data_IF_864232365715
#
_entry.id   IF_864232365715
#
_cell.length_a   1.000
_cell.length_b   1.000
_cell.length_c   1.000
_cell.angle_alpha   90.00
_cell.angle_beta   90.00
_cell.angle_gamma   90.00
#
_symmetry.space_group_name_H-M   'P 1'
#
loop_
_entity.id
_entity.type
_entity.pdbx_description
1 polymer ?
2 non-polymer ?
3 non-polymer ?
4 water ?
#
# COMPACT_ATOMS: atom_id res chain seq x y z
N UNK A 16 -16.43 13.19 36.58
CA UNK A 16 -16.17 14.56 36.15
C UNK A 16 -15.11 14.64 35.07
N UNK A 17 -15.30 13.90 33.97
CA UNK A 17 -14.33 13.78 32.86
C UNK A 17 -14.80 14.48 31.56
N UNK A 18 -13.89 14.56 30.59
CA UNK A 18 -14.16 15.09 29.25
C UNK A 18 -13.17 14.64 28.20
N UNK A 19 -13.48 14.84 26.89
CA UNK A 19 -12.60 14.30 25.83
C UNK A 19 -11.25 14.99 25.64
N UNK A 20 -10.20 14.20 25.31
CA UNK A 20 -8.85 14.71 25.11
C UNK A 20 -8.73 15.43 23.77
N UNK A 21 -7.94 16.51 23.76
CA UNK A 21 -7.66 17.33 22.57
C UNK A 21 -6.21 17.06 22.13
N UNK A 22 -5.91 17.29 20.82
CA UNK A 22 -4.63 16.93 20.20
C UNK A 22 -3.99 18.16 19.53
N UNK A 23 -4.43 18.51 18.32
CA UNK A 23 -3.88 19.62 17.54
C UNK A 23 -5.01 20.19 16.67
N UNK A 24 -5.98 20.80 17.36
CA UNK A 24 -7.19 21.38 16.76
C UNK A 24 -8.40 20.45 16.72
N UNK A 25 -8.18 19.12 16.88
CA UNK A 25 -9.22 18.11 16.73
C UNK A 25 -9.55 17.41 18.08
N UNK A 26 -10.87 17.12 18.30
CA UNK A 26 -11.35 16.36 19.46
C UNK A 26 -11.08 14.87 19.20
N UNK A 27 -10.58 14.13 20.20
CA UNK A 27 -10.44 12.67 20.15
C UNK A 27 -11.40 11.96 21.16
N UNK A 28 -12.67 11.76 20.75
CA UNK A 28 -13.69 11.13 21.61
C UNK A 28 -13.44 9.63 21.72
N UNK A 29 -12.39 9.21 22.43
CA UNK A 29 -11.95 7.80 22.46
C UNK A 29 -11.93 7.15 23.85
N UNK A 30 -12.05 7.92 24.92
CA UNK A 30 -12.17 7.35 26.27
C UNK A 30 -13.30 6.33 26.46
N UNK A 31 -13.35 5.66 27.62
CA UNK A 31 -12.39 5.73 28.71
C UNK A 31 -11.22 4.76 28.54
N UNK A 32 -11.31 3.79 27.59
CA UNK A 32 -10.22 2.86 27.29
C UNK A 32 -8.94 3.57 26.93
N UNK A 33 -9.04 4.66 26.18
CA UNK A 33 -7.94 5.16 25.37
C UNK A 33 -7.55 6.54 25.90
N UNK A 34 -6.41 6.59 26.62
CA UNK A 34 -5.92 7.77 27.32
C UNK A 34 -4.50 8.15 26.85
N UNK A 35 -4.01 9.34 27.29
CA UNK A 35 -2.62 9.81 27.09
C UNK A 35 -2.25 9.81 25.60
N UNK A 36 -2.71 10.83 24.88
CA UNK A 36 -2.63 10.87 23.44
C UNK A 36 -1.39 11.60 22.97
N UNK A 37 -0.64 10.99 22.02
CA UNK A 37 0.42 11.68 21.28
C UNK A 37 0.01 11.74 19.82
N UNK A 38 0.26 12.88 19.18
CA UNK A 38 0.03 13.06 17.75
C UNK A 38 1.09 12.28 16.95
N UNK A 39 0.66 11.52 15.90
CA UNK A 39 1.52 10.80 14.95
C UNK A 39 1.55 11.51 13.59
N UNK A 40 0.38 11.85 13.04
CA UNK A 40 0.29 12.46 11.72
C UNK A 40 -1.12 12.81 11.29
N UNK A 41 -1.31 13.39 10.07
CA UNK A 41 -2.67 13.72 9.61
C UNK A 41 -2.82 13.78 8.09
N UNK A 42 -4.05 13.97 7.64
CA UNK A 42 -4.37 14.08 6.22
C UNK A 42 -5.67 14.79 5.89
N UNK A 43 -6.11 14.61 4.64
CA UNK A 43 -7.27 15.28 4.04
C UNK A 43 -8.54 15.15 4.88
N UNK A 44 -8.77 13.99 5.51
CA UNK A 44 -10.00 13.82 6.30
C UNK A 44 -9.80 13.00 7.58
N UNK A 45 -8.66 13.20 8.23
CA UNK A 45 -8.33 12.43 9.41
C UNK A 45 -6.96 12.69 10.01
N UNK A 46 -6.77 12.20 11.23
CA UNK A 46 -5.56 12.35 12.05
C UNK A 46 -5.26 11.07 12.82
N UNK A 47 -3.98 10.70 13.00
CA UNK A 47 -3.56 9.48 13.72
C UNK A 47 -2.85 9.86 14.98
N UNK A 48 -3.11 9.11 16.07
CA UNK A 48 -2.51 9.27 17.40
C UNK A 48 -2.15 7.92 17.92
N UNK A 49 -1.26 7.87 18.91
CA UNK A 49 -1.13 6.72 19.80
C UNK A 49 -1.94 6.98 21.09
N UNK A 50 -2.23 5.92 21.87
CA UNK A 50 -3.03 6.00 23.11
C UNK A 50 -2.86 4.72 23.93
N UNK A 51 -3.05 4.77 25.28
CA UNK A 51 -2.98 3.58 26.15
C UNK A 51 -4.33 2.83 26.23
N UNK A 52 -4.38 1.58 25.71
CA UNK A 52 -5.55 0.69 25.85
C UNK A 52 -5.62 0.24 27.32
N UNK A 53 -6.84 -0.05 27.82
CA UNK A 53 -7.04 -0.47 29.23
C UNK A 53 -7.62 -1.88 29.40
N UNK A 54 -8.51 -2.35 28.49
CA UNK A 54 -8.98 -3.76 28.45
C UNK A 54 -7.78 -4.72 28.28
N UNK A 55 -7.07 -4.60 27.16
CA UNK A 55 -5.68 -5.04 27.06
C UNK A 55 -4.84 -3.86 27.60
N UNK A 56 -3.57 -4.07 27.90
CA UNK A 56 -2.84 -3.10 28.71
C UNK A 56 -1.54 -2.73 28.02
N UNK A 57 -1.71 -2.20 26.80
CA UNK A 57 -0.62 -1.78 25.91
C UNK A 57 -1.01 -0.48 25.21
N UNK A 58 -0.02 0.29 24.73
CA UNK A 58 -0.33 1.47 23.92
C UNK A 58 -0.74 0.96 22.51
N UNK A 59 -1.62 1.70 21.80
CA UNK A 59 -2.21 1.32 20.50
C UNK A 59 -2.22 2.53 19.59
N UNK A 60 -2.38 2.30 18.27
CA UNK A 60 -2.58 3.38 17.28
C UNK A 60 -4.09 3.63 17.12
N UNK A 61 -4.52 4.91 17.08
CA UNK A 61 -5.92 5.25 16.84
C UNK A 61 -5.94 6.30 15.74
N UNK A 62 -6.78 6.08 14.70
CA UNK A 62 -7.03 7.02 13.61
C UNK A 62 -8.45 7.54 13.69
N UNK A 63 -8.60 8.88 13.86
CA UNK A 63 -9.84 9.63 13.65
C UNK A 63 -10.08 9.87 12.17
N UNK A 64 -11.29 9.52 11.68
CA UNK A 64 -11.66 9.64 10.27
C UNK A 64 -12.98 10.38 10.22
N UNK A 65 -13.02 11.44 9.41
CA UNK A 65 -14.13 12.38 9.29
C UNK A 65 -14.54 12.50 7.79
N UNK A 66 -15.15 11.44 7.21
CA UNK A 66 -15.37 11.38 5.77
C UNK A 66 -16.77 11.76 5.33
N UNK A 67 -17.64 12.10 6.26
CA UNK A 67 -19.07 12.01 5.94
C UNK A 67 -19.56 13.14 5.03
N UNK A 68 -18.79 14.23 4.85
CA UNK A 68 -19.16 15.32 3.92
C UNK A 68 -18.85 15.00 2.42
N UNK A 69 -18.09 13.91 2.11
CA UNK A 69 -17.60 13.62 0.76
C UNK A 69 -17.78 12.16 0.36
N UNK A 70 -18.39 11.96 -0.81
CA UNK A 70 -18.62 10.67 -1.50
C UNK A 70 -17.41 9.70 -1.46
N UNK A 71 -16.29 10.14 -2.08
CA UNK A 71 -15.09 9.31 -2.24
C UNK A 71 -14.35 9.01 -0.91
N UNK A 72 -14.40 9.92 0.08
CA UNK A 72 -13.88 9.61 1.42
C UNK A 72 -14.75 8.52 2.08
N UNK A 73 -16.09 8.59 1.95
CA UNK A 73 -16.99 7.53 2.43
C UNK A 73 -16.69 6.18 1.75
N UNK A 74 -16.48 6.18 0.42
CA UNK A 74 -16.12 4.99 -0.34
C UNK A 74 -14.83 4.39 0.20
N UNK A 75 -13.83 5.24 0.42
CA UNK A 75 -12.52 4.79 0.84
C UNK A 75 -12.52 4.33 2.27
N UNK A 76 -13.24 5.04 3.19
CA UNK A 76 -13.36 4.65 4.61
C UNK A 76 -14.02 3.28 4.68
N UNK A 77 -15.14 3.14 3.99
CA UNK A 77 -15.85 1.87 3.92
C UNK A 77 -15.01 0.72 3.34
N UNK A 78 -14.35 0.90 2.18
CA UNK A 78 -13.49 -0.16 1.62
C UNK A 78 -12.40 -0.59 2.62
N UNK A 79 -11.66 0.36 3.20
CA UNK A 79 -10.64 0.02 4.19
C UNK A 79 -11.17 -0.77 5.37
N UNK A 80 -12.36 -0.41 5.87
CA UNK A 80 -12.92 -1.12 7.01
C UNK A 80 -13.42 -2.48 6.59
N UNK A 81 -14.18 -2.58 5.50
CA UNK A 81 -14.67 -3.87 5.05
C UNK A 81 -13.47 -4.85 4.82
N UNK A 82 -12.39 -4.39 4.16
CA UNK A 82 -11.22 -5.22 3.86
C UNK A 82 -10.55 -5.66 5.17
N UNK A 83 -10.20 -4.71 6.01
CA UNK A 83 -9.39 -5.08 7.17
C UNK A 83 -10.13 -5.90 8.19
N UNK A 84 -11.47 -5.71 8.34
CA UNK A 84 -12.26 -6.61 9.17
C UNK A 84 -12.41 -8.05 8.64
N UNK A 85 -12.28 -8.24 7.32
CA UNK A 85 -12.26 -9.52 6.62
C UNK A 85 -10.86 -10.20 6.79
N UNK A 86 -9.79 -9.41 6.69
CA UNK A 86 -8.44 -9.92 6.68
C UNK A 86 -7.95 -10.29 8.08
N UNK A 87 -7.27 -11.42 8.15
CA UNK A 87 -6.50 -11.83 9.33
C UNK A 87 -5.17 -12.39 8.88
N UNK A 88 -4.09 -11.66 9.11
CA UNK A 88 -2.79 -12.09 8.63
C UNK A 88 -1.72 -11.37 9.39
N UNK A 89 -0.71 -12.09 9.79
CA UNK A 89 0.44 -11.60 10.56
C UNK A 89 1.15 -10.41 9.92
N UNK A 90 1.16 -10.30 8.58
CA UNK A 90 1.88 -9.21 7.90
C UNK A 90 0.93 -8.15 7.40
N UNK A 91 -0.29 -8.10 7.96
CA UNK A 91 -1.25 -7.09 7.57
C UNK A 91 -1.84 -6.50 8.86
N UNK A 92 -1.85 -5.16 8.93
CA UNK A 92 -2.42 -4.47 10.07
C UNK A 92 -3.94 -4.81 10.12
N UNK A 93 -4.42 -5.21 11.28
CA UNK A 93 -5.85 -5.42 11.49
C UNK A 93 -6.50 -4.23 12.18
N UNK A 94 -7.78 -4.36 12.43
CA UNK A 94 -8.53 -3.45 13.27
C UNK A 94 -8.89 -4.15 14.58
N UNK A 95 -8.44 -3.62 15.73
CA UNK A 95 -8.71 -4.19 17.04
C UNK A 95 -10.05 -3.72 17.61
N UNK A 96 -10.39 -2.45 17.33
CA UNK A 96 -11.61 -1.81 17.85
C UNK A 96 -12.00 -0.65 16.92
N UNK A 97 -13.27 -0.29 16.93
CA UNK A 97 -13.77 0.88 16.20
C UNK A 97 -14.69 1.57 17.18
N UNK A 98 -14.43 2.87 17.41
CA UNK A 98 -15.18 3.75 18.28
C UNK A 98 -15.96 4.71 17.40
N UNK A 99 -17.26 4.70 17.53
CA UNK A 99 -18.10 5.80 17.07
C UNK A 99 -19.36 5.97 17.93
N UNK A 100 -20.10 7.06 17.72
CA UNK A 100 -21.38 7.36 18.41
C UNK A 100 -22.40 6.20 18.22
N UNK A 101 -23.34 6.03 19.16
CA UNK A 101 -24.31 4.94 19.00
C UNK A 101 -25.41 5.16 17.99
N UNK A 102 -25.59 6.41 17.48
CA UNK A 102 -26.60 6.75 16.48
C UNK A 102 -25.92 7.37 15.27
N UNK A 103 -26.46 7.14 14.04
CA UNK A 103 -25.96 7.82 12.85
C UNK A 103 -25.90 9.35 13.06
N UNK A 104 -26.98 9.92 13.56
CA UNK A 104 -27.09 11.38 13.81
C UNK A 104 -25.89 11.88 14.58
N UNK A 105 -25.59 11.24 15.74
CA UNK A 105 -24.47 11.66 16.59
C UNK A 105 -23.08 11.26 16.00
N UNK A 106 -23.04 10.42 14.95
CA UNK A 106 -21.80 9.97 14.35
C UNK A 106 -21.21 10.99 13.35
N UNK A 107 -20.28 11.83 13.83
CA UNK A 107 -19.49 12.74 12.98
C UNK A 107 -18.13 12.14 12.60
N UNK A 108 -17.55 11.30 13.48
CA UNK A 108 -16.25 10.71 13.24
C UNK A 108 -16.28 9.20 13.54
N UNK A 109 -15.27 8.50 13.07
CA UNK A 109 -15.03 7.09 13.34
C UNK A 109 -13.58 6.99 13.77
N UNK A 110 -13.31 6.23 14.81
CA UNK A 110 -11.97 6.04 15.30
C UNK A 110 -11.63 4.56 15.11
N UNK A 111 -10.57 4.28 14.36
CA UNK A 111 -10.12 2.93 14.05
C UNK A 111 -8.95 2.64 14.99
N UNK A 112 -9.06 1.59 15.82
CA UNK A 112 -7.95 1.26 16.72
C UNK A 112 -7.16 0.10 16.16
N UNK A 113 -5.80 0.24 16.15
CA UNK A 113 -4.89 -0.72 15.56
C UNK A 113 -3.68 -0.94 16.41
N UNK A 114 -2.97 -2.05 16.18
CA UNK A 114 -1.67 -2.31 16.85
C UNK A 114 -0.75 -1.10 16.59
N UNK A 115 -0.13 -0.56 17.65
CA UNK A 115 0.91 0.47 17.48
C UNK A 115 2.22 -0.19 17.05
N UNK A 116 2.82 0.35 16.03
CA UNK A 116 4.11 -0.15 15.55
C UNK A 116 5.15 0.92 15.82
N UNK A 117 6.38 0.49 16.09
CA UNK A 117 7.54 1.33 16.41
C UNK A 117 7.82 2.35 15.34
N UNK A 118 8.00 1.88 14.12
CA UNK A 118 8.40 2.71 13.01
C UNK A 118 7.78 2.23 11.71
N UNK A 119 8.23 2.81 10.60
CA UNK A 119 7.90 2.39 9.25
C UNK A 119 9.15 2.35 8.40
N UNK A 120 9.07 1.71 7.24
CA UNK A 120 10.23 1.56 6.36
C UNK A 120 10.72 2.89 5.75
N UNK A 121 9.85 3.92 5.60
CA UNK A 121 10.28 5.24 5.13
C UNK A 121 11.29 5.85 6.14
N UNK A 122 10.92 5.88 7.41
CA UNK A 122 11.74 6.41 8.49
C UNK A 122 13.00 5.59 8.64
N UNK A 123 12.88 4.25 8.50
CA UNK A 123 14.01 3.34 8.59
C UNK A 123 15.01 3.58 7.47
N UNK A 124 14.55 3.76 6.23
CA UNK A 124 15.44 3.99 5.11
C UNK A 124 16.14 5.33 5.12
N UNK A 125 15.52 6.35 5.67
CA UNK A 125 16.13 7.66 5.74
C UNK A 125 17.21 7.71 6.83
N UNK A 126 17.19 6.79 7.83
CA UNK A 126 18.17 6.78 8.94
C UNK A 126 19.14 5.54 8.92
N UNK A 127 18.70 4.38 8.37
CA UNK A 127 19.41 3.13 8.58
C UNK A 127 19.83 2.44 7.34
N UNK A 128 21.12 2.04 7.29
CA UNK A 128 21.58 1.07 6.29
C UNK A 128 20.97 -0.32 6.56
N UNK A 129 20.45 -0.99 5.51
CA UNK A 129 19.88 -2.32 5.69
C UNK A 129 20.91 -3.35 5.23
N UNK A 130 21.18 -4.35 6.04
CA UNK A 130 21.98 -5.50 5.62
C UNK A 130 21.18 -6.31 4.58
N UNK A 131 21.87 -7.11 3.76
CA UNK A 131 21.19 -7.98 2.80
C UNK A 131 20.19 -8.91 3.50
N UNK A 132 20.51 -9.38 4.70
CA UNK A 132 19.60 -10.24 5.46
C UNK A 132 18.30 -9.50 5.83
N UNK A 133 18.39 -8.21 6.21
CA UNK A 133 17.19 -7.42 6.50
C UNK A 133 16.34 -7.17 5.26
N UNK A 134 16.96 -6.90 4.17
CA UNK A 134 16.25 -6.65 2.89
C UNK A 134 15.47 -7.89 2.49
N UNK A 135 16.13 -9.03 2.56
CA UNK A 135 15.56 -10.34 2.25
C UNK A 135 14.36 -10.65 3.11
N UNK A 136 14.52 -10.51 4.42
CA UNK A 136 13.41 -10.68 5.37
C UNK A 136 12.24 -9.71 5.19
N UNK A 137 12.53 -8.42 5.04
CA UNK A 137 11.51 -7.45 4.74
C UNK A 137 10.79 -7.78 3.45
N UNK A 138 11.52 -8.13 2.40
CA UNK A 138 10.87 -8.49 1.12
C UNK A 138 9.99 -9.71 1.23
N UNK A 139 10.46 -10.75 1.95
CA UNK A 139 9.68 -11.95 2.21
C UNK A 139 8.33 -11.55 2.84
N UNK A 140 8.38 -10.75 3.89
CA UNK A 140 7.17 -10.34 4.62
C UNK A 140 6.23 -9.52 3.79
N UNK A 141 6.75 -8.57 3.03
CA UNK A 141 5.93 -7.77 2.13
C UNK A 141 5.16 -8.71 1.17
N UNK A 142 5.89 -9.53 0.49
CA UNK A 142 5.31 -10.53 -0.43
C UNK A 142 4.32 -11.56 0.22
N UNK A 143 4.56 -12.01 1.47
CA UNK A 143 3.72 -12.94 2.18
C UNK A 143 2.39 -12.26 2.51
N UNK A 144 2.42 -11.00 2.98
CA UNK A 144 1.18 -10.21 3.18
C UNK A 144 0.48 -10.00 1.85
N UNK A 145 1.25 -9.66 0.84
CA UNK A 145 0.65 -9.41 -0.50
C UNK A 145 0.10 -10.71 -1.13
N UNK A 146 0.67 -11.89 -0.82
CA UNK A 146 0.10 -13.12 -1.31
C UNK A 146 -1.35 -13.20 -0.79
N UNK A 147 -1.53 -12.88 0.49
CA UNK A 147 -2.85 -12.95 1.10
C UNK A 147 -3.81 -11.92 0.50
N UNK A 148 -3.36 -10.68 0.34
CA UNK A 148 -4.19 -9.62 -0.19
C UNK A 148 -4.76 -10.00 -1.60
N UNK A 149 -3.85 -10.36 -2.54
CA UNK A 149 -4.12 -10.81 -3.90
C UNK A 149 -5.01 -12.05 -3.95
N UNK A 150 -4.79 -13.00 -3.02
CA UNK A 150 -5.59 -14.19 -2.92
C UNK A 150 -7.06 -13.86 -2.52
N UNK A 151 -7.34 -12.66 -1.96
CA UNK A 151 -8.71 -12.21 -1.66
C UNK A 151 -9.31 -11.42 -2.82
N UNK A 152 -8.59 -11.33 -3.96
CA UNK A 152 -8.99 -10.51 -5.10
C UNK A 152 -8.97 -9.01 -4.81
N UNK A 153 -8.14 -8.60 -3.86
CA UNK A 153 -7.91 -7.22 -3.49
C UNK A 153 -6.53 -6.77 -3.97
N UNK A 154 -6.49 -5.54 -4.45
CA UNK A 154 -5.28 -4.78 -4.76
C UNK A 154 -5.09 -3.69 -3.71
N UNK A 155 -3.87 -3.54 -3.17
CA UNK A 155 -3.58 -2.53 -2.14
C UNK A 155 -3.59 -1.16 -2.86
N UNK A 156 -2.80 -1.04 -3.92
CA UNK A 156 -2.71 0.12 -4.83
C UNK A 156 -1.96 1.34 -4.30
N UNK A 157 -1.29 1.25 -3.15
CA UNK A 157 -0.49 2.36 -2.67
C UNK A 157 0.58 1.86 -1.72
N UNK A 158 1.25 0.78 -2.13
CA UNK A 158 2.36 0.20 -1.40
C UNK A 158 3.55 1.12 -1.58
N UNK A 159 4.14 1.46 -0.46
CA UNK A 159 5.26 2.40 -0.40
C UNK A 159 5.86 2.24 0.96
N UNK A 160 7.11 2.69 1.18
CA UNK A 160 7.76 2.48 2.49
C UNK A 160 7.00 3.02 3.72
N UNK A 161 6.33 4.18 3.63
CA UNK A 161 5.59 4.69 4.79
C UNK A 161 4.35 3.86 5.14
N UNK A 162 3.88 3.01 4.25
CA UNK A 162 2.79 2.06 4.49
C UNK A 162 3.28 0.66 4.91
N UNK A 163 4.58 0.57 5.24
CA UNK A 163 5.14 -0.67 5.72
C UNK A 163 5.67 -0.42 7.09
N UNK A 164 4.97 -0.96 8.10
CA UNK A 164 5.23 -0.73 9.49
C UNK A 164 6.08 -1.81 10.10
N UNK A 165 6.97 -1.41 10.99
CA UNK A 165 7.86 -2.33 11.66
C UNK A 165 7.86 -2.15 13.14
N UNK A 166 8.04 -3.25 13.82
CA UNK A 166 8.28 -3.29 15.25
C UNK A 166 9.76 -3.51 15.55
N UNK A 167 10.12 -3.60 16.86
CA UNK A 167 11.52 -3.57 17.24
C UNK A 167 12.21 -4.82 16.79
N UNK A 168 11.48 -5.95 16.61
CA UNK A 168 12.07 -7.21 16.15
C UNK A 168 11.98 -7.41 14.64
N UNK A 169 11.84 -6.31 13.89
CA UNK A 169 11.76 -6.32 12.40
C UNK A 169 10.56 -7.08 11.82
N UNK A 170 9.49 -7.30 12.64
CA UNK A 170 8.23 -7.82 12.11
C UNK A 170 7.60 -6.74 11.30
N UNK A 171 7.10 -7.08 10.14
CA UNK A 171 6.58 -6.10 9.20
C UNK A 171 5.07 -6.25 9.00
N UNK A 172 4.29 -5.14 8.94
CA UNK A 172 2.86 -5.20 8.61
C UNK A 172 2.49 -4.14 7.60
N UNK A 173 1.71 -4.52 6.58
CA UNK A 173 1.18 -3.57 5.58
C UNK A 173 -0.03 -2.89 6.15
N UNK A 174 -0.13 -1.58 5.96
CA UNK A 174 -1.23 -0.76 6.43
C UNK A 174 -1.67 0.14 5.30
N UNK A 175 -2.76 0.88 5.58
CA UNK A 175 -3.35 1.90 4.68
C UNK A 175 -4.01 1.30 3.46
N UNK A 176 -5.25 0.79 3.61
CA UNK A 176 -6.01 0.20 2.50
C UNK A 176 -6.96 1.22 1.99
N UNK A 177 -6.54 2.46 1.99
CA UNK A 177 -7.43 3.56 1.66
C UNK A 177 -7.72 3.65 0.18
N UNK A 178 -6.80 3.20 -0.66
CA UNK A 178 -7.00 3.19 -2.12
C UNK A 178 -7.20 1.78 -2.64
N UNK A 179 -7.43 0.83 -1.74
CA UNK A 179 -7.58 -0.55 -2.17
C UNK A 179 -8.88 -0.77 -2.95
N UNK A 180 -8.82 -1.63 -3.97
CA UNK A 180 -9.94 -2.01 -4.81
C UNK A 180 -9.92 -3.54 -4.99
N UNK A 181 -11.10 -4.07 -5.15
CA UNK A 181 -11.28 -5.41 -5.69
C UNK A 181 -10.69 -5.44 -7.15
N UNK A 182 -9.88 -6.45 -7.49
CA UNK A 182 -9.26 -6.48 -8.82
C UNK A 182 -10.29 -6.52 -9.93
N UNK A 183 -9.98 -5.93 -11.08
CA UNK A 183 -10.95 -5.84 -12.14
C UNK A 183 -10.18 -5.72 -13.46
N UNK A 184 -9.46 -6.79 -13.81
CA UNK A 184 -8.60 -6.75 -15.01
C UNK A 184 -9.32 -6.57 -16.34
N UNK A 185 -10.60 -6.98 -16.41
CA UNK A 185 -11.40 -6.77 -17.62
C UNK A 185 -11.75 -5.31 -17.86
N UNK A 186 -11.65 -4.44 -16.83
CA UNK A 186 -11.91 -3.01 -17.00
C UNK A 186 -10.68 -2.17 -16.61
N UNK A 187 -9.46 -2.66 -16.95
CA UNK A 187 -8.20 -1.93 -16.63
C UNK A 187 -7.81 -0.82 -17.69
N UNK A 188 -8.36 -0.87 -18.92
CA UNK A 188 -7.96 0.04 -19.99
C UNK A 188 -8.43 1.48 -19.80
N UNK A 189 -7.53 2.42 -20.11
CA UNK A 189 -7.91 3.82 -20.18
C UNK A 189 -7.04 4.52 -21.19
N UNK A 190 -7.31 5.80 -21.39
CA UNK A 190 -6.53 6.62 -22.27
C UNK A 190 -5.16 7.02 -21.74
N UNK A 191 -4.42 7.67 -22.61
CA UNK A 191 -3.11 8.19 -22.30
C UNK A 191 -3.23 9.39 -21.34
N UNK A 192 -2.34 9.46 -20.33
CA UNK A 192 -2.31 10.53 -19.33
C UNK A 192 -3.64 10.68 -18.56
N UNK A 193 -4.17 9.52 -18.11
CA UNK A 193 -5.38 9.52 -17.31
C UNK A 193 -4.92 9.75 -15.88
N UNK A 194 -5.56 10.68 -15.13
CA UNK A 194 -5.09 11.07 -13.79
C UNK A 194 -5.11 9.84 -12.89
N UNK A 195 -4.27 9.83 -11.85
CA UNK A 195 -4.15 8.69 -10.97
C UNK A 195 -3.96 9.13 -9.54
N UNK A 196 -4.39 8.33 -8.58
CA UNK A 196 -4.48 8.75 -7.18
C UNK A 196 -3.30 8.23 -6.30
N UNK A 197 -2.68 7.11 -6.67
CA UNK A 197 -1.68 6.49 -5.79
C UNK A 197 -0.37 7.23 -5.86
N UNK A 198 0.45 7.05 -4.85
CA UNK A 198 1.71 7.78 -4.73
C UNK A 198 2.61 7.63 -5.97
N UNK A 199 3.06 8.79 -6.53
CA UNK A 199 3.67 8.85 -7.87
C UNK A 199 4.91 7.98 -8.07
N UNK A 200 5.82 7.91 -7.10
CA UNK A 200 7.09 7.23 -7.23
C UNK A 200 6.94 5.74 -7.39
N UNK A 201 5.80 5.16 -6.98
CA UNK A 201 5.60 3.70 -6.92
C UNK A 201 4.56 3.27 -7.97
N UNK A 202 4.16 4.20 -8.89
CA UNK A 202 3.26 3.97 -10.03
C UNK A 202 3.94 3.22 -11.19
N UNK A 203 3.27 2.14 -11.67
CA UNK A 203 3.80 1.31 -12.71
C UNK A 203 3.76 2.10 -14.04
N UNK A 204 4.67 1.83 -15.02
CA UNK A 204 4.66 2.61 -16.27
C UNK A 204 3.30 2.68 -16.96
N UNK A 205 2.55 1.55 -16.95
CA UNK A 205 1.25 1.46 -17.61
C UNK A 205 0.21 2.44 -17.09
N UNK A 206 0.31 2.88 -15.84
CA UNK A 206 -0.60 3.91 -15.26
C UNK A 206 -0.62 5.17 -16.14
N UNK A 207 0.56 5.60 -16.62
CA UNK A 207 0.66 6.85 -17.35
C UNK A 207 0.24 6.62 -18.83
N UNK A 208 0.20 5.35 -19.26
CA UNK A 208 -0.02 4.90 -20.64
C UNK A 208 -1.43 4.41 -20.90
N UNK A 209 -1.91 3.40 -20.18
CA UNK A 209 -3.17 2.76 -20.56
C UNK A 209 -3.91 1.97 -19.48
N UNK A 210 -3.52 2.09 -18.21
CA UNK A 210 -4.04 1.28 -17.11
C UNK A 210 -4.63 2.14 -16.03
N UNK A 211 -5.76 1.68 -15.53
CA UNK A 211 -6.44 2.19 -14.34
C UNK A 211 -5.91 1.57 -13.03
N UNK A 212 -4.89 0.73 -13.04
CA UNK A 212 -4.39 0.13 -11.80
C UNK A 212 -5.31 -0.86 -11.10
N UNK A 213 -6.11 -1.63 -11.89
CA UNK A 213 -7.05 -2.64 -11.40
C UNK A 213 -6.59 -4.05 -11.67
N UNK A 214 -5.28 -4.27 -11.91
CA UNK A 214 -4.70 -5.61 -11.91
C UNK A 214 -3.59 -5.74 -10.84
N UNK A 215 -3.31 -6.98 -10.43
CA UNK A 215 -2.38 -7.37 -9.36
C UNK A 215 -0.98 -6.91 -9.66
N UNK A 216 -0.64 -6.86 -10.96
CA UNK A 216 0.65 -6.38 -11.46
C UNK A 216 0.99 -4.97 -11.04
N UNK A 217 -0.01 -4.17 -10.71
CA UNK A 217 0.26 -2.80 -10.26
C UNK A 217 0.95 -2.77 -8.89
N UNK A 218 0.57 -3.70 -8.03
CA UNK A 218 1.23 -3.86 -6.72
C UNK A 218 2.62 -4.43 -6.81
N UNK A 219 2.86 -5.37 -7.72
CA UNK A 219 4.18 -5.93 -7.86
C UNK A 219 5.15 -4.87 -8.27
N UNK A 220 4.75 -3.94 -9.18
CA UNK A 220 5.62 -2.85 -9.61
C UNK A 220 6.10 -2.06 -8.35
N UNK A 221 5.14 -1.64 -7.51
CA UNK A 221 5.42 -0.92 -6.25
C UNK A 221 6.38 -1.67 -5.37
N UNK A 222 6.19 -2.99 -5.20
CA UNK A 222 7.13 -3.82 -4.40
C UNK A 222 8.53 -3.77 -5.03
N UNK A 223 8.63 -3.85 -6.36
CA UNK A 223 9.89 -3.67 -7.07
C UNK A 223 10.58 -2.38 -6.68
N UNK A 224 9.81 -1.30 -6.68
CA UNK A 224 10.33 0.05 -6.35
C UNK A 224 10.82 0.08 -4.91
N UNK A 225 10.06 -0.55 -4.00
CA UNK A 225 10.40 -0.72 -2.57
C UNK A 225 11.72 -1.49 -2.44
N UNK A 226 11.88 -2.60 -3.16
CA UNK A 226 13.12 -3.38 -3.14
C UNK A 226 14.31 -2.57 -3.59
N UNK A 227 14.17 -1.88 -4.70
CA UNK A 227 15.25 -1.00 -5.21
C UNK A 227 15.61 0.02 -4.18
N UNK A 228 14.60 0.57 -3.48
CA UNK A 228 14.81 1.56 -2.46
C UNK A 228 15.52 1.02 -1.22
N UNK A 229 15.24 -0.23 -0.85
CA UNK A 229 15.94 -0.88 0.27
C UNK A 229 17.41 -1.11 -0.05
N UNK A 230 17.73 -1.34 -1.32
CA UNK A 230 19.08 -1.61 -1.76
C UNK A 230 20.01 -0.36 -1.72
N UNK A 231 19.46 0.86 -1.87
CA UNK A 231 20.27 2.09 -1.90
C UNK A 231 19.85 3.21 -0.93
N UNK A 232 18.71 3.05 -0.19
CA UNK A 232 18.13 4.10 0.68
C UNK A 232 17.59 5.31 -0.10
N UNK A 233 17.37 5.19 -1.41
CA UNK A 233 16.84 6.31 -2.19
C UNK A 233 15.80 5.77 -3.12
N UNK A 234 14.71 6.49 -3.34
CA UNK A 234 13.73 5.99 -4.30
C UNK A 234 14.34 5.87 -5.69
N UNK A 235 13.96 4.84 -6.39
CA UNK A 235 14.54 4.54 -7.69
C UNK A 235 14.03 5.47 -8.79
N UNK A 236 12.75 5.83 -8.75
CA UNK A 236 12.07 6.62 -9.79
C UNK A 236 11.38 7.83 -9.10
N UNK A 237 12.16 8.82 -8.61
CA UNK A 237 11.56 9.96 -7.92
C UNK A 237 11.02 11.05 -8.85
N UNK A 238 10.07 10.71 -9.71
CA UNK A 238 9.58 11.67 -10.68
C UNK A 238 8.97 12.88 -10.00
N UNK A 239 9.19 14.04 -10.61
CA UNK A 239 8.72 15.30 -10.01
C UNK A 239 7.28 15.65 -10.41
N UNK A 240 6.75 15.01 -11.44
CA UNK A 240 5.37 15.26 -11.88
C UNK A 240 4.88 14.06 -12.72
N UNK A 241 3.59 14.04 -13.06
CA UNK A 241 2.95 12.92 -13.74
C UNK A 241 3.83 12.21 -14.79
N UNK A 242 4.18 12.90 -15.88
CA UNK A 242 4.93 12.26 -17.00
C UNK A 242 6.41 12.08 -16.75
N UNK A 243 6.99 12.87 -15.86
CA UNK A 243 8.38 12.67 -15.46
C UNK A 243 8.57 11.29 -14.79
N UNK A 244 7.53 10.75 -14.14
CA UNK A 244 7.55 9.40 -13.61
C UNK A 244 7.88 8.38 -14.69
N UNK A 245 7.24 8.52 -15.88
CA UNK A 245 7.52 7.61 -17.01
C UNK A 245 8.93 7.84 -17.54
N UNK A 246 9.42 9.09 -17.51
CA UNK A 246 10.78 9.47 -17.94
C UNK A 246 11.81 8.75 -17.09
N UNK A 247 11.61 8.80 -15.79
CA UNK A 247 12.49 8.10 -14.84
C UNK A 247 12.50 6.56 -15.10
N UNK A 248 11.35 5.96 -15.26
CA UNK A 248 11.25 4.50 -15.46
C UNK A 248 12.00 4.11 -16.74
N UNK A 249 11.69 4.79 -17.83
CA UNK A 249 12.31 4.46 -19.10
C UNK A 249 13.83 4.79 -19.13
N UNK A 250 14.29 5.79 -18.38
CA UNK A 250 15.72 6.04 -18.22
C UNK A 250 16.53 4.90 -17.61
N UNK A 251 15.90 4.03 -16.79
CA UNK A 251 16.59 2.84 -16.26
C UNK A 251 16.28 1.59 -17.09
N UNK A 252 15.00 1.33 -17.34
CA UNK A 252 14.57 0.17 -18.14
C UNK A 252 14.97 0.29 -19.64
N UNK A 253 15.12 1.51 -20.13
CA UNK A 253 15.34 1.77 -21.54
C UNK A 253 14.07 1.66 -22.33
N UNK A 254 14.18 1.84 -23.66
CA UNK A 254 13.03 1.89 -24.56
C UNK A 254 12.28 0.57 -24.58
N UNK A 255 10.96 0.60 -24.48
CA UNK A 255 10.20 -0.61 -24.70
C UNK A 255 10.47 -1.27 -26.06
N UNK A 256 10.56 -2.60 -26.03
CA UNK A 256 10.63 -3.45 -27.24
C UNK A 256 9.40 -3.29 -28.14
N UNK A 257 9.50 -3.78 -29.36
CA UNK A 257 8.42 -3.75 -30.35
C UNK A 257 7.24 -4.51 -29.80
N UNK A 258 7.50 -5.68 -29.20
CA UNK A 258 6.46 -6.56 -28.64
C UNK A 258 5.65 -5.81 -27.57
N UNK A 259 6.36 -5.21 -26.62
CA UNK A 259 5.77 -4.46 -25.54
C UNK A 259 5.04 -3.21 -26.00
N UNK A 260 5.58 -2.49 -27.00
CA UNK A 260 4.91 -1.36 -27.68
C UNK A 260 3.58 -1.85 -28.27
N UNK A 261 3.57 -3.04 -28.88
CA UNK A 261 2.40 -3.53 -29.63
C UNK A 261 1.21 -3.88 -28.74
N UNK A 262 1.45 -4.23 -27.48
CA UNK A 262 0.37 -4.40 -26.49
C UNK A 262 -0.31 -3.05 -26.09
N UNK A 263 0.33 -1.89 -26.42
CA UNK A 263 -0.22 -0.58 -26.17
C UNK A 263 -0.93 -0.17 -27.45
N UNK A 264 -2.20 -0.38 -27.48
CA UNK A 264 -2.99 -0.13 -28.68
C UNK A 264 -3.49 1.32 -28.78
N UNK A 265 -3.66 2.05 -27.66
CA UNK A 265 -4.06 3.43 -27.77
C UNK A 265 -2.93 4.16 -28.51
N UNK A 266 -3.29 4.81 -29.61
CA UNK A 266 -2.37 5.54 -30.44
C UNK A 266 -1.62 6.65 -29.76
N UNK A 267 -2.31 7.47 -28.99
CA UNK A 267 -1.67 8.56 -28.26
C UNK A 267 -0.54 8.03 -27.38
N UNK A 268 -0.76 6.91 -26.65
CA UNK A 268 0.28 6.35 -25.81
C UNK A 268 1.40 5.76 -26.63
N UNK A 269 1.07 5.02 -27.73
CA UNK A 269 2.08 4.38 -28.59
C UNK A 269 2.95 5.47 -29.29
N UNK A 270 2.31 6.47 -29.85
CA UNK A 270 3.04 7.51 -30.54
C UNK A 270 3.87 8.34 -29.59
N UNK A 271 3.41 8.57 -28.37
CA UNK A 271 4.32 9.15 -27.35
C UNK A 271 5.58 8.31 -27.21
N UNK A 272 5.46 7.04 -26.94
CA UNK A 272 6.64 6.20 -26.78
C UNK A 272 7.52 6.18 -28.02
N UNK A 273 6.92 6.13 -29.23
CA UNK A 273 7.67 6.16 -30.46
C UNK A 273 8.38 7.48 -30.66
N UNK A 274 7.82 8.57 -30.11
CA UNK A 274 8.40 9.90 -30.23
C UNK A 274 9.75 10.05 -29.48
N UNK A 275 10.03 9.18 -28.49
CA UNK A 275 11.16 9.37 -27.60
C UNK A 275 12.45 8.85 -28.20
N UNK A 276 13.57 9.57 -28.00
CA UNK A 276 14.88 9.02 -28.38
C UNK A 276 15.08 7.64 -27.80
N UNK A 277 15.72 6.77 -28.53
CA UNK A 277 16.09 5.44 -28.06
C UNK A 277 16.94 5.53 -26.75
N UNK A 278 16.62 4.74 -25.72
CA UNK A 278 17.42 4.59 -24.49
C UNK A 278 17.70 3.13 -24.21
N UNK A 279 18.96 2.81 -23.80
CA UNK A 279 19.32 1.45 -23.47
C UNK A 279 19.12 1.28 -21.99
N UNK A 280 18.87 0.05 -21.62
CA UNK A 280 18.77 -0.41 -20.23
C UNK A 280 20.00 -0.05 -19.41
N UNK A 281 19.82 0.58 -18.24
CA UNK A 281 20.87 0.66 -17.21
C UNK A 281 20.90 -0.72 -16.50
N UNK A 282 22.02 -1.45 -16.45
CA UNK A 282 22.01 -2.73 -15.73
C UNK A 282 21.92 -2.54 -14.24
N UNK A 283 21.22 -3.47 -13.60
CA UNK A 283 20.88 -3.33 -12.20
C UNK A 283 22.15 -3.35 -11.36
N UNK A 284 23.14 -4.13 -11.80
CA UNK A 284 24.42 -4.24 -11.09
C UNK A 284 25.29 -2.95 -11.17
N UNK A 285 24.90 -1.90 -11.95
CA UNK A 285 25.58 -0.60 -11.96
C UNK A 285 24.91 0.37 -11.01
N UNK A 286 23.55 0.36 -10.97
CA UNK A 286 22.81 1.08 -9.92
C UNK A 286 23.08 0.53 -8.56
N UNK A 287 23.24 -0.82 -8.46
CA UNK A 287 23.27 -1.46 -7.14
C UNK A 287 24.46 -2.38 -7.09
N UNK A 288 25.66 -1.80 -7.07
CA UNK A 288 26.87 -2.65 -7.20
C UNK A 288 27.23 -3.48 -5.96
N UNK A 289 26.65 -3.18 -4.80
CA UNK A 289 26.84 -3.99 -3.59
C UNK A 289 25.64 -4.96 -3.31
N UNK A 290 24.68 -5.07 -4.24
CA UNK A 290 23.49 -5.89 -4.04
C UNK A 290 23.74 -7.35 -4.34
N UNK A 291 23.01 -8.22 -3.64
CA UNK A 291 22.96 -9.65 -3.98
C UNK A 291 22.43 -9.85 -5.39
N UNK A 292 23.10 -10.70 -6.16
CA UNK A 292 22.74 -10.88 -7.56
C UNK A 292 21.37 -11.55 -7.73
N UNK A 293 20.98 -12.40 -6.77
CA UNK A 293 19.66 -12.99 -6.79
C UNK A 293 18.61 -11.92 -6.51
N UNK A 294 18.89 -10.97 -5.60
CA UNK A 294 18.00 -9.83 -5.32
C UNK A 294 17.80 -9.01 -6.60
N UNK A 295 18.88 -8.79 -7.38
CA UNK A 295 18.73 -8.08 -8.64
C UNK A 295 17.96 -8.85 -9.71
N UNK A 296 17.99 -10.15 -9.71
CA UNK A 296 17.29 -10.93 -10.72
C UNK A 296 15.80 -10.85 -10.38
N UNK A 297 15.44 -10.89 -9.07
CA UNK A 297 14.02 -10.74 -8.71
C UNK A 297 13.59 -9.31 -8.98
N UNK A 298 14.42 -8.30 -8.60
CA UNK A 298 14.14 -6.90 -8.95
C UNK A 298 13.81 -6.73 -10.47
N UNK A 299 14.65 -7.26 -11.31
CA UNK A 299 14.44 -7.22 -12.76
C UNK A 299 13.07 -7.73 -13.12
N UNK A 300 12.71 -8.85 -12.56
CA UNK A 300 11.41 -9.49 -12.84
C UNK A 300 10.20 -8.73 -12.29
N UNK A 301 10.34 -7.99 -11.16
CA UNK A 301 9.25 -7.15 -10.62
C UNK A 301 9.15 -5.85 -11.37
N UNK A 302 10.29 -5.31 -11.81
CA UNK A 302 10.27 -4.09 -12.61
C UNK A 302 10.36 -4.37 -14.12
N UNK A 303 9.48 -5.26 -14.61
CA UNK A 303 9.32 -5.52 -16.04
C UNK A 303 8.28 -4.51 -16.56
N UNK A 304 8.60 -3.80 -17.65
CA UNK A 304 7.74 -2.79 -18.26
C UNK A 304 6.36 -3.38 -18.60
N UNK A 305 6.34 -4.55 -19.19
CA UNK A 305 5.11 -5.19 -19.62
C UNK A 305 4.42 -5.90 -18.47
N UNK A 306 3.23 -5.40 -18.07
CA UNK A 306 2.58 -5.97 -16.90
C UNK A 306 2.18 -7.42 -17.01
N UNK A 307 1.94 -7.93 -18.21
CA UNK A 307 1.61 -9.34 -18.46
C UNK A 307 2.81 -10.23 -18.22
N UNK A 308 4.00 -9.71 -18.45
CA UNK A 308 5.25 -10.45 -18.31
C UNK A 308 5.84 -10.35 -16.90
N UNK A 309 5.36 -9.39 -16.12
CA UNK A 309 5.78 -9.11 -14.74
C UNK A 309 5.49 -10.30 -13.87
N UNK A 310 6.47 -10.69 -13.05
CA UNK A 310 6.33 -11.76 -12.06
C UNK A 310 5.07 -11.51 -11.15
N UNK A 311 4.33 -12.58 -10.85
CA UNK A 311 3.25 -12.59 -9.87
C UNK A 311 3.79 -12.84 -8.45
N UNK A 312 2.95 -12.56 -7.45
CA UNK A 312 3.33 -12.60 -6.03
C UNK A 312 3.86 -13.95 -5.61
N UNK A 313 3.19 -15.03 -6.00
CA UNK A 313 3.55 -16.37 -5.53
C UNK A 313 4.82 -16.87 -6.20
N UNK A 314 5.01 -16.43 -7.43
CA UNK A 314 6.19 -16.72 -8.22
C UNK A 314 7.37 -15.94 -7.62
N UNK A 315 7.17 -14.67 -7.16
CA UNK A 315 8.20 -13.91 -6.42
C UNK A 315 8.62 -14.65 -5.13
N UNK A 316 7.65 -15.18 -4.38
CA UNK A 316 7.97 -15.92 -3.16
C UNK A 316 8.84 -17.13 -3.34
N UNK A 317 8.64 -17.82 -4.48
CA UNK A 317 9.41 -18.96 -4.90
C UNK A 317 10.72 -18.62 -5.60
N UNK A 318 11.11 -17.36 -5.70
CA UNK A 318 12.35 -16.95 -6.36
C UNK A 318 13.54 -17.35 -5.46
N UNK A 319 14.69 -17.83 -6.04
CA UNK A 319 15.88 -18.15 -5.24
C UNK A 319 16.39 -17.13 -4.23
N UNK A 320 16.18 -15.83 -4.44
CA UNK A 320 16.55 -14.83 -3.41
C UNK A 320 15.86 -15.10 -2.08
N UNK A 321 14.62 -15.62 -2.13
CA UNK A 321 13.80 -15.82 -0.95
C UNK A 321 13.83 -17.25 -0.34
N UNK A 322 14.73 -18.10 -0.79
CA UNK A 322 14.77 -19.51 -0.49
C UNK A 322 14.90 -19.89 0.99
N UNK A 323 15.58 -19.04 1.75
CA UNK A 323 15.74 -19.20 3.20
C UNK A 323 14.44 -19.12 3.89
N UNK A 324 13.45 -18.44 3.31
CA UNK A 324 12.14 -18.25 3.95
C UNK A 324 11.01 -18.99 3.29
N UNK A 325 11.16 -19.32 2.02
CA UNK A 325 10.00 -19.74 1.27
C UNK A 325 9.39 -21.00 1.84
N UNK A 326 8.12 -20.95 2.17
CA UNK A 326 7.37 -22.06 2.72
C UNK A 326 5.91 -21.82 2.39
N UNK A 327 5.44 -22.33 1.23
CA UNK A 327 4.06 -22.03 0.82
C UNK A 327 2.99 -22.50 1.77
N UNK A 328 3.28 -23.56 2.54
CA UNK A 328 2.35 -24.07 3.55
C UNK A 328 2.23 -23.08 4.71
N UNK A 329 3.17 -22.14 4.84
CA UNK A 329 3.14 -21.13 5.93
C UNK A 329 2.99 -19.71 5.36
N UNK A 330 2.36 -19.60 4.17
CA UNK A 330 2.14 -18.32 3.48
C UNK A 330 0.65 -18.40 3.17
N UNK A 331 -0.18 -18.13 4.17
CA UNK A 331 -1.62 -18.39 4.01
C UNK A 331 -2.32 -17.51 2.97
N UNK A 332 -3.43 -18.08 2.44
CA UNK A 332 -4.39 -17.36 1.62
C UNK A 332 -5.68 -17.09 2.35
N UNK A 333 -6.42 -16.16 1.82
CA UNK A 333 -7.70 -15.69 2.39
C UNK A 333 -8.79 -16.75 2.40
N UNK A 334 -9.48 -16.95 3.53
CA UNK A 334 -10.63 -17.87 3.55
C UNK A 334 -11.78 -17.35 2.67
N UNK A 335 -11.98 -16.02 2.61
CA UNK A 335 -13.19 -15.39 2.05
C UNK A 335 -12.80 -14.25 1.10
N UNK A 336 -12.46 -14.58 -0.15
CA UNK A 336 -12.15 -13.53 -1.13
C UNK A 336 -13.34 -12.65 -1.48
N UNK A 337 -13.06 -11.42 -1.94
CA UNK A 337 -14.11 -10.51 -2.38
C UNK A 337 -14.66 -10.90 -3.73
N UNK A 346 -23.47 4.91 -4.96
CA UNK A 346 -24.11 5.20 -3.67
C UNK A 346 -23.80 6.62 -3.24
N UNK A 347 -24.77 7.46 -2.80
CA UNK A 347 -24.38 8.76 -2.23
C UNK A 347 -23.74 8.65 -0.85
N UNK A 348 -22.97 9.68 -0.46
CA UNK A 348 -22.33 9.80 0.86
C UNK A 348 -23.29 9.62 2.07
N UNK A 349 -24.63 9.69 1.88
CA UNK A 349 -25.61 9.44 2.96
C UNK A 349 -25.93 7.92 3.05
N UNK A 350 -26.03 7.21 1.91
CA UNK A 350 -26.17 5.73 1.97
C UNK A 350 -24.88 5.04 2.39
N UNK A 351 -23.72 5.63 2.08
CA UNK A 351 -22.42 5.11 2.51
C UNK A 351 -22.14 5.32 4.00
N UNK A 352 -22.59 6.46 4.57
CA UNK A 352 -22.56 6.74 6.01
C UNK A 352 -23.29 5.65 6.77
N UNK A 353 -24.43 5.19 6.22
CA UNK A 353 -25.22 4.08 6.80
C UNK A 353 -24.49 2.72 6.69
N UNK A 354 -23.75 2.49 5.61
CA UNK A 354 -22.92 1.29 5.47
C UNK A 354 -21.76 1.32 6.46
N UNK A 355 -21.10 2.46 6.61
CA UNK A 355 -20.08 2.61 7.63
C UNK A 355 -20.66 2.34 9.03
N UNK A 356 -21.82 2.89 9.32
CA UNK A 356 -22.51 2.64 10.59
C UNK A 356 -22.77 1.13 10.79
N UNK A 357 -23.36 0.45 9.79
CA UNK A 357 -23.57 -1.01 9.80
C UNK A 357 -22.27 -1.77 10.01
N UNK A 358 -21.26 -1.34 9.29
CA UNK A 358 -20.04 -2.12 9.22
C UNK A 358 -19.28 -2.07 10.55
N UNK A 359 -19.43 -0.97 11.30
CA UNK A 359 -18.74 -0.80 12.58
C UNK A 359 -19.63 -1.19 13.80
N UNK A 360 -20.84 -1.75 13.57
CA UNK A 360 -21.79 -1.99 14.65
C UNK A 360 -21.35 -3.03 15.68
N UNK A 361 -20.49 -3.97 15.25
CA UNK A 361 -20.02 -5.10 16.05
C UNK A 361 -19.07 -4.73 17.22
N UNK A 362 -18.39 -3.58 17.10
CA UNK A 362 -17.53 -3.05 18.14
C UNK A 362 -18.29 -2.22 19.18
N UNK A 363 -19.60 -1.98 18.97
CA UNK A 363 -20.38 -1.29 19.96
C UNK A 363 -20.69 -2.14 21.19
N UNK A 364 -20.78 -1.50 22.37
CA UNK A 364 -21.47 -2.13 23.51
C UNK A 364 -22.87 -2.65 23.16
N UNK A 365 -23.12 -3.95 23.40
CA UNK A 365 -24.36 -4.63 23.02
C UNK A 365 -24.49 -4.85 21.52
X LIG B 1 0.42 13.65 -10.34
X LIG B 1 -0.07 14.73 -11.23
X LIG B 1 1.64 12.98 -10.92
X LIG B 1 -0.63 12.66 -10.13
X LIG B 1 0.72 14.18 -9.05
X LIG C 1 -14.54 -1.88 -5.65
X LIG C 1 -13.20 -1.94 -5.10
X LIG C 1 -14.61 -0.95 -6.78
X LIG C 1 -14.97 -3.17 -6.10
X LIG C 1 -15.48 -1.43 -4.61
X LIG D 1 -9.44 5.04 -8.12
X LIG D 1 -7.97 4.99 -8.21
X LIG D 1 -10.07 4.52 -9.38
X LIG D 1 -9.92 4.20 -6.97
X LIG D 1 -9.77 6.45 -7.89
X LIG E 1 -0.38 2.49 12.41
X LIG E 1 0.11 1.91 13.56
X LIG E 1 1.27 2.28 14.12
X LIG E 1 1.92 3.26 13.49
X LIG E 1 3.93 4.74 13.60
X LIG E 1 4.84 4.29 12.47
X LIG E 1 5.72 6.29 14.29
X LIG E 1 4.75 5.24 14.77
X LIG E 1 0.35 3.52 11.81
X LIG E 1 0.05 4.21 10.53
X LIG E 1 1.10 4.53 9.65
X LIG E 1 -0.98 6.02 6.77
X LIG E 1 -3.41 6.63 6.13
X LIG E 1 -3.18 8.09 5.73
X LIG E 1 -2.58 9.15 7.87
X LIG E 1 -2.87 10.34 8.74
X LIG E 1 -5.13 10.30 8.11
X LIG E 1 -4.88 9.12 7.21
X LIG E 1 -3.89 5.26 8.60
X LIG E 1 -1.49 5.08 8.87
X LIG E 1 -1.88 1.91 11.81
X LIG E 1 3.07 3.63 14.05
X LIG E 1 5.81 5.39 12.13
X LIG E 1 6.58 5.76 13.27
X LIG E 1 1.53 3.89 12.36
X LIG E 1 0.87 5.12 8.41
X LIG E 1 -0.44 5.40 8.02
X LIG E 1 -2.42 6.08 7.06
X LIG E 1 -3.50 9.15 6.72
X LIG E 1 -4.22 10.34 9.21
X LIG E 1 -2.77 5.46 8.21
X LIG E 1 -1.27 4.47 10.11
X LIG E 1 -0.46 1.13 14.06
X LIG E 1 3.32 5.56 13.26
X LIG E 1 5.37 3.37 12.74
X LIG E 1 4.26 4.02 11.58
X LIG E 1 5.21 7.19 13.95
X LIG E 1 6.42 6.60 15.07
X LIG E 1 4.09 5.65 15.55
X LIG E 1 5.31 4.46 15.25
X LIG E 1 2.12 4.31 9.94
X LIG E 1 -0.76 5.45 5.88
X LIG E 1 -0.55 7.02 6.62
X LIG E 1 -4.42 6.48 6.50
X LIG E 1 -3.38 6.04 5.22
X LIG E 1 -3.79 8.31 4.86
X LIG E 1 -2.18 8.26 5.36
X LIG E 1 -1.55 9.19 7.52
X LIG E 1 -2.63 8.27 8.52
X LIG E 1 -2.62 11.26 8.22
X LIG E 1 -2.27 10.33 9.66
X LIG E 1 -6.10 10.23 8.61
X LIG E 1 -5.14 11.25 7.57
X LIG E 1 -5.16 8.21 7.74
X LIG E 1 -5.56 9.17 6.36
X LIG E 1 3.46 3.03 14.77
X LIG E 1 6.57 5.05 11.42
X LIG E 1 5.31 6.23 11.68
X LIG E 1 1.68 5.38 7.75
X LIG E 1 -2.13 4.24 10.73
#
# INVERSE_FOLDING_TARGET
MAHHHHHHMAAAAAAGAGPEMVRGQVFDVGPRYTNLSYIGEGAYGMVCSAYDNVNKVRVAIKKISPFEHQTYCQRTLREIKILLRFRHENIIGINDIIRAPTIEQMKDVYIVQDLMETDLYKLLKTQHLSNDHICYFLYQILRGLKYIHSANVLHRDLKPSNLLLNTTCDLKICDFGLARVADPDHDHTGFLTEYVATRWYRAPEIMLNSKGYTKSIDIWSVGCILAEMLSNRPIFPGKHYLDQLNHILGILGSPSQEDLNCIINLKARNYLLSLPHKNKVPWNRLFPNADSKALDLLDKMLTFNPHKRIEVEQALAHPYLEQYYDPSDEPIAEAPFKFDMELDDLPKEKLKELIFEETARFQPGYRS
SO4 S O1 O2 O3 O4
SO4 S O1 O2 O3 O4
SO4 S O1 O2 O3 O4
ESQ C2 C3 N4 C5 C7 C8 C11 C12 C14 C15 C16 C19 C21 C22 C24 C25 C27 C28 O30 C31 CL1 N6 C9 O10 N13 C17 C18 N20 N23 O26 C29 C32 H33 H35 H37 H36 H40 H41 H42 H43 H44 H46 H47 H48 H49 H50 H51 H52 H53 H54 H55 H57 H56 H59 H58 H34 H39 H38 H45 H60
#
